data_IF_779022195265
#
_entry.id   IF_779022195265
#
_cell.length_a   1.000
_cell.length_b   1.000
_cell.length_c   1.000
_cell.angle_alpha   90.00
_cell.angle_beta   90.00
_cell.angle_gamma   90.00
#
_symmetry.space_group_name_H-M   'P 1'
#
loop_
_entity.id
_entity.type
_entity.pdbx_description
1 polymer ?
#
# COMPACT_ATOMS: atom_id res chain seq x y z
N UNK A 1 -9.28 -1.70 -24.13
CA UNK A 1 -10.26 -1.42 -23.28
C UNK A 1 -10.16 -2.75 -21.85
N UNK A 2 -10.01 -1.63 -21.09
CA UNK A 2 -9.77 -3.10 -19.98
C UNK A 2 -11.29 -3.40 -18.91
N UNK A 3 -11.37 -4.52 -18.82
CA UNK A 3 -12.55 -4.84 -18.03
C UNK A 3 -13.26 -3.84 -17.46
N UNK A 4 -12.99 -3.31 -16.24
CA UNK A 4 -13.49 -1.99 -16.09
C UNK A 4 -14.16 -0.48 -16.63
N UNK A 5 -12.94 -0.64 -17.59
CA UNK A 5 -13.87 0.66 -18.53
C UNK A 5 -14.77 0.08 -19.13
N UNK A 6 -15.25 -0.92 -19.42
CA UNK A 6 -16.28 -1.99 -20.31
C UNK A 6 -17.22 -1.81 -19.20
N UNK A 7 -17.38 -1.98 -17.43
CA UNK A 7 -18.08 -1.73 -16.60
C UNK A 7 -18.57 -1.11 -16.51
N UNK A 8 -18.05 0.38 -16.43
CA UNK A 8 -18.21 2.15 -16.82
C UNK A 8 -19.38 1.87 -17.60
N UNK A 9 -18.70 1.45 -18.74
CA UNK A 9 -19.44 1.83 -19.58
C UNK A 9 -20.40 1.63 -19.84
N UNK A 10 -20.74 0.20 -19.52
CA UNK A 10 -22.28 -0.46 -19.58
C UNK A 10 -23.19 -0.19 -19.05
N UNK A 11 -23.05 0.59 -17.28
CA UNK A 11 -23.18 1.06 -16.53
C UNK A 11 -24.00 2.69 -16.64
N UNK A 12 -23.01 3.16 -17.89
CA UNK A 12 -23.82 4.96 -18.22
C UNK A 12 -24.42 4.61 -18.96
N UNK A 13 -24.01 3.36 -20.06
CA UNK A 13 -25.68 2.78 -21.05
C UNK A 13 -26.99 2.55 -20.49
N UNK A 14 -27.18 2.88 -18.78
CA UNK A 14 -28.40 2.18 -17.98
C UNK A 14 -27.90 1.02 -17.59
N UNK A 15 -27.05 0.12 -17.97
CA UNK A 15 -27.43 -1.23 -17.51
C UNK A 15 -26.97 -1.42 -16.30
N UNK A 16 -28.20 -2.29 -15.93
CA UNK A 16 -28.11 -2.81 -14.71
C UNK A 16 -26.56 -3.85 -13.72
N UNK A 17 -26.33 -3.83 -12.57
CA UNK A 17 -25.32 -4.48 -11.91
C UNK A 17 -25.25 -5.92 -12.38
N UNK A 18 -26.44 -6.72 -12.32
CA UNK A 18 -26.70 -7.73 -12.80
C UNK A 18 -26.79 -8.17 -13.86
N UNK A 19 -26.42 -7.56 -14.87
CA UNK A 19 -26.70 -7.74 -16.26
C UNK A 19 -25.03 -7.83 -16.58
N UNK A 20 -24.77 -6.77 -16.04
CA UNK A 20 -23.25 -5.72 -16.34
C UNK A 20 -22.38 -7.67 -15.99
N UNK A 21 -22.53 -8.15 -14.81
CA UNK A 21 -22.12 -9.34 -14.40
C UNK A 21 -22.06 -10.58 -15.03
N UNK A 22 -23.51 -10.71 -15.39
CA UNK A 22 -23.52 -11.74 -16.42
C UNK A 22 -22.75 -11.60 -17.53
N UNK A 23 -22.95 -10.64 -18.75
CA UNK A 23 -22.43 -10.26 -19.49
C UNK A 23 -20.44 -10.09 -19.88
N UNK A 24 -20.02 -9.92 -18.38
CA UNK A 24 -18.75 -9.75 -18.46
C UNK A 24 -18.56 -11.14 -17.85
N UNK A 25 -19.01 -12.06 -17.23
CA UNK A 25 -18.57 -12.82 -15.92
C UNK A 25 -18.00 -12.71 -15.24
N UNK A 26 -18.19 -11.23 -14.77
CA UNK A 26 -17.56 -10.89 -13.07
C UNK A 26 -18.81 -11.09 -12.53
N UNK A 27 -18.14 -11.60 -11.06
CA UNK A 27 -19.13 -11.64 -9.56
C UNK A 27 -19.78 -10.04 -9.76
N UNK A 28 -20.87 -10.05 -9.37
CA UNK A 28 -21.71 -8.82 -8.89
C UNK A 28 -20.76 -8.17 -8.06
N UNK A 29 -20.45 -8.45 -6.95
CA UNK A 29 -19.61 -7.69 -5.83
C UNK A 29 -18.22 -6.95 -6.23
N UNK A 30 -17.61 -7.62 -7.62
CA UNK A 30 -16.34 -7.10 -8.65
C UNK A 30 -16.88 -5.86 -8.95
N UNK A 31 -18.21 -5.95 -9.61
CA UNK A 31 -18.69 -4.76 -10.40
C UNK A 31 -19.46 -3.74 -9.52
N UNK A 32 -20.06 -4.05 -8.62
CA UNK A 32 -20.13 -3.12 -7.11
C UNK A 32 -19.12 -2.32 -6.86
N UNK A 33 -18.00 -2.96 -6.60
CA UNK A 33 -16.83 -2.40 -5.84
C UNK A 33 -16.54 -1.50 -7.27
N UNK A 34 -16.13 -1.74 -7.91
CA UNK A 34 -15.48 -0.50 -9.37
C UNK A 34 -16.42 0.53 -9.65
N UNK A 35 -17.40 0.17 -9.56
CA UNK A 35 -18.80 1.56 -9.84
C UNK A 35 -18.37 2.37 -8.71
N UNK A 36 -18.51 1.65 -7.18
CA UNK A 36 -18.72 2.54 -6.16
C UNK A 36 -17.13 3.69 -6.21
N UNK A 37 -16.25 2.74 -6.77
CA UNK A 37 -14.66 3.75 -6.66
C UNK A 37 -14.83 4.60 -7.67
N UNK A 38 -15.59 4.18 -8.92
CA UNK A 38 -15.84 5.40 -10.18
C UNK A 38 -16.58 6.39 -9.88
N UNK A 39 -17.92 6.39 -9.07
CA UNK A 39 -18.12 7.57 -8.37
C UNK A 39 -18.03 7.99 -7.47
N UNK A 40 -16.99 7.70 -6.28
CA UNK A 40 -16.23 8.68 -5.68
C UNK A 40 -14.93 9.34 -6.22
N UNK A 41 -14.53 8.83 -7.22
CA UNK A 41 -13.13 9.12 -7.80
C UNK A 41 -13.02 9.41 -9.41
N UNK A 42 -14.43 9.32 -9.96
CA UNK A 42 -14.03 9.63 -11.26
C UNK A 42 -13.27 8.71 -12.12
N UNK A 43 -12.37 7.60 -11.38
CA UNK A 43 -10.76 7.00 -11.97
C UNK A 43 -11.62 5.04 -12.04
N UNK A 44 -11.42 4.95 -13.04
CA UNK A 44 -11.22 3.30 -13.40
C UNK A 44 -9.91 2.50 -13.37
N UNK A 45 -9.06 3.20 -13.07
CA UNK A 45 -7.54 2.83 -12.67
C UNK A 45 -7.41 2.18 -11.49
N UNK A 46 -6.95 1.03 -11.01
CA UNK A 46 -6.52 0.66 -9.98
C UNK A 46 -6.20 1.41 -8.90
N UNK A 47 -6.23 1.32 -7.55
CA UNK A 47 -5.42 2.29 -6.51
C UNK A 47 -4.20 1.21 -6.80
N UNK A 48 -2.66 1.99 -6.62
CA UNK A 48 -1.36 1.51 -6.66
C UNK A 48 -1.57 0.49 -5.07
N UNK A 49 -0.99 -0.98 -4.80
CA UNK A 49 -1.23 -1.31 -3.52
C UNK A 49 -0.33 -0.73 -2.52
N UNK A 50 0.78 0.45 -3.28
CA UNK A 50 1.30 0.89 -2.26
C UNK A 50 0.43 2.74 -1.70
N UNK A 51 -0.33 2.88 -2.91
CA UNK A 51 -0.61 4.72 -2.31
C UNK A 51 -1.39 4.69 -0.94
N UNK A 52 -1.12 5.30 -0.37
CA UNK A 52 -1.34 6.06 1.08
C UNK A 52 -0.52 5.00 2.39
N UNK A 53 0.27 4.62 1.94
CA UNK A 53 1.56 3.71 3.04
C UNK A 53 2.59 4.65 3.24
N UNK A 54 2.30 5.28 4.08
CA UNK A 54 3.36 6.11 5.11
C UNK A 54 4.27 5.29 5.86
N UNK A 55 5.34 5.17 5.11
CA UNK A 55 6.37 4.68 6.44
C UNK A 55 6.81 4.37 7.51
N UNK A 56 6.57 3.78 7.95
CA UNK A 56 6.37 4.06 9.81
C UNK A 56 7.79 5.04 10.49
N UNK A 57 7.89 5.80 10.91
CA UNK A 57 8.98 6.49 11.69
C UNK A 57 10.13 5.72 12.20
N UNK A 58 10.42 4.37 12.59
CA UNK A 58 10.75 3.75 13.03
C UNK A 58 11.90 2.99 11.42
N UNK A 59 11.20 3.09 10.39
CA UNK A 59 12.04 2.16 9.20
C UNK A 59 12.20 3.95 8.33
N UNK A 60 11.24 4.69 8.40
CA UNK A 60 12.40 5.91 8.48
C UNK A 60 13.90 6.55 9.10
N UNK A 61 13.95 5.94 10.08
CA UNK A 61 14.69 6.34 11.07
C UNK A 61 15.80 5.70 10.72
N UNK A 62 15.49 4.08 10.83
CA UNK A 62 17.07 3.09 10.26
C UNK A 62 16.95 3.59 8.79
N UNK A 63 16.30 3.73 7.88
CA UNK A 63 16.83 4.66 6.65
C UNK A 63 18.02 5.34 6.69
N UNK A 64 17.77 6.70 7.39
CA UNK A 64 18.46 7.71 7.68
C UNK A 64 19.45 7.49 8.63
N UNK A 65 19.83 6.70 9.25
CA UNK A 65 20.92 6.50 10.07
C UNK A 65 21.88 5.59 8.94
N UNK A 66 21.64 5.04 8.15
CA UNK A 66 22.38 4.43 7.52
C UNK A 66 22.65 5.38 6.04
N UNK A 67 22.11 6.12 5.48
CA UNK A 67 22.14 7.14 4.87
C UNK A 67 23.09 8.16 4.95
N UNK A 68 22.69 8.58 6.01
CA UNK A 68 23.54 9.95 6.57
C UNK A 68 24.45 9.69 7.80
N UNK A 69 24.61 8.70 8.61
CA UNK A 69 25.71 8.28 9.45
C UNK A 69 26.49 7.21 9.15
N UNK A 70 25.92 6.80 7.51
CA UNK A 70 27.01 5.53 7.32
C UNK A 70 26.55 4.20 8.22
N UNK A 71 25.93 4.16 9.20
CA UNK A 71 25.72 2.81 10.20
C UNK A 71 25.62 1.62 9.04
N UNK A 72 26.48 1.19 9.03
CA UNK A 72 26.51 -0.49 8.35
C UNK A 72 25.77 -1.54 9.03
N UNK A 73 26.48 -1.28 10.65
CA UNK A 73 25.92 -2.70 11.42
C UNK A 73 24.84 -2.62 11.97
N UNK A 74 23.57 -3.51 11.99
CA UNK A 74 22.35 -3.53 12.50
C UNK A 74 22.37 -3.33 13.86
N UNK A 75 23.85 -4.05 14.86
CA UNK A 75 23.69 -3.68 16.46
C UNK A 75 23.89 -1.93 16.65
N UNK A 76 24.73 -1.74 15.84
CA UNK A 76 24.72 -0.01 15.46
C UNK A 76 23.26 0.82 15.83
N UNK A 77 22.92 0.15 14.35
CA UNK A 77 21.32 0.88 14.35
C UNK A 77 20.67 0.98 15.64
N UNK A 78 20.53 -0.47 15.76
CA UNK A 78 19.73 -0.73 17.65
C UNK A 78 20.01 0.06 18.54
N UNK A 79 21.53 0.58 18.79
CA UNK A 79 21.93 0.70 19.54
C UNK A 79 21.35 2.12 19.66
N UNK A 80 21.61 2.97 18.57
CA UNK A 80 21.45 4.29 18.00
C UNK A 80 19.77 4.82 18.69
N UNK A 81 18.96 3.71 17.87
CA UNK A 81 17.82 3.81 17.84
C UNK A 81 17.08 3.68 19.16
N UNK A 82 17.78 3.48 20.07
CA UNK A 82 17.57 3.18 21.73
C UNK A 82 17.78 4.46 22.60
N UNK A 83 19.22 4.84 21.97
CA UNK A 83 20.15 6.22 22.42
C UNK A 83 19.08 7.33 22.00
N UNK A 84 18.24 7.05 20.82
CA UNK A 84 17.57 8.63 20.53
C UNK A 84 16.19 8.18 21.40
N UNK A 85 16.00 7.21 21.49
CA UNK A 85 14.54 7.10 22.18
C UNK A 85 13.61 6.96 21.42
N UNK A 86 14.26 6.75 20.35
CA UNK A 86 13.02 6.03 19.46
C UNK A 86 12.27 4.28 19.69
N UNK A 87 12.82 3.50 20.14
CA UNK A 87 13.11 2.41 20.92
C UNK A 87 13.24 2.17 22.31
N UNK A 88 12.93 1.59 22.88
CA UNK A 88 13.34 0.82 24.06
C UNK A 88 13.98 -0.41 23.33
N UNK A 89 14.22 -1.17 24.90
CA UNK A 89 15.61 -2.21 24.93
C UNK A 89 14.54 -3.64 24.44
N UNK A 90 13.25 -3.46 24.55
CA UNK A 90 12.18 -4.65 24.36
C UNK A 90 11.50 -4.40 23.56
N UNK A 91 11.23 -3.18 22.93
CA UNK A 91 10.84 -2.86 21.76
C UNK A 91 11.31 -2.62 20.28
N UNK A 92 12.69 -2.91 20.64
CA UNK A 92 13.66 -2.46 19.36
C UNK A 92 13.78 -3.39 18.72
N UNK A 93 13.73 -3.24 17.47
CA UNK A 93 13.93 -4.10 15.76
C UNK A 93 15.10 -5.15 16.53
N UNK A 94 14.73 -6.37 15.64
CA UNK A 94 15.50 -7.20 15.48
C UNK A 94 16.78 -7.27 14.07
N UNK A 95 18.31 -7.73 14.59
CA UNK A 95 18.89 -7.25 13.38
C UNK A 95 18.18 -8.04 11.63
N UNK A 96 17.58 -8.77 11.88
CA UNK A 96 17.01 -9.10 10.41
C UNK A 96 15.90 -8.28 10.07
N UNK A 97 15.20 -7.84 10.93
CA UNK A 97 14.36 -6.89 10.69
C UNK A 97 14.60 -5.62 10.54
N UNK A 98 15.88 -4.90 10.99
CA UNK A 98 16.69 -3.89 10.23
C UNK A 98 17.01 -3.57 8.92
N UNK A 99 17.41 -4.96 8.78
CA UNK A 99 18.50 -5.27 7.12
C UNK A 99 17.21 -5.11 6.47
N UNK A 100 16.26 -5.82 6.56
CA UNK A 100 14.83 -5.94 5.99
C UNK A 100 14.49 -4.42 5.52
N UNK A 101 13.94 -3.73 6.59
CA UNK A 101 13.59 -2.76 6.41
C UNK A 101 14.46 -1.37 5.55
N UNK A 102 15.86 -1.72 5.01
CA UNK A 102 16.62 -0.79 4.41
C UNK A 102 16.97 -1.51 2.74
N UNK A 103 16.20 -2.85 2.46
CA UNK A 103 16.56 -3.25 1.09
C UNK A 103 14.98 -3.15 0.02
#
# INVERSE_FOLDING_TARGET
>A
MSEREQIVGLYKSGWKICDISKRLCVTHSCVSKILNRFRTTGSVRPKDAKEGRTESPLVIAIRDYRARLGMSRQSEIREQLIADGICSRENAPSRSSINQSVR
#
